data_IF_654996350338
#
_entry.id   IF_654996350338
#
_cell.length_a   1.000
_cell.length_b   1.000
_cell.length_c   1.000
_cell.angle_alpha   90.00
_cell.angle_beta   90.00
_cell.angle_gamma   90.00
#
_symmetry.space_group_name_H-M   'P 1'
#
loop_
_entity.id
_entity.type
_entity.pdbx_description
1 polymer ?
#
# COMPACT_ATOMS: atom_id res chain seq x y z
N UNK A 1 -9.53 -5.56 -3.89
CA UNK A 1 -8.72 -4.82 -3.66
C UNK A 1 -9.51 -3.84 -4.86
N UNK A 2 -10.82 -3.40 -4.83
CA UNK A 2 -11.18 -2.36 -5.59
C UNK A 2 -10.89 -1.05 -5.26
N UNK A 3 -9.63 -0.75 -6.24
CA UNK A 3 -9.51 0.63 -6.03
C UNK A 3 -10.20 1.81 -6.67
N UNK A 4 -11.27 2.25 -6.08
CA UNK A 4 -12.12 3.39 -6.33
C UNK A 4 -12.02 3.82 -7.53
N UNK A 5 -10.53 4.79 -7.71
CA UNK A 5 -10.02 5.40 -8.55
C UNK A 5 -9.09 4.31 -9.66
N UNK A 6 -10.22 3.92 -10.60
CA UNK A 6 -9.45 2.93 -11.70
C UNK A 6 -8.60 4.36 -12.87
N UNK A 7 -7.74 4.49 -12.82
CA UNK A 7 -6.77 5.15 -13.90
C UNK A 7 -7.38 4.73 -15.21
N UNK A 8 -8.37 5.68 -16.22
CA UNK A 8 -8.93 5.48 -17.21
C UNK A 8 -8.31 6.95 -17.97
N UNK A 9 -7.63 6.33 -19.65
CA UNK A 9 -7.86 7.54 -20.70
C UNK A 9 -9.38 7.92 -21.57
N UNK A 10 -9.21 9.13 -21.09
CA UNK A 10 -10.70 9.39 -21.90
C UNK A 10 -10.32 9.13 -23.12
N UNK A 11 -11.94 9.68 -23.77
CA UNK A 11 -11.88 9.66 -25.85
C UNK A 11 -11.00 10.67 -26.33
N UNK A 12 -10.77 12.16 -25.40
CA UNK A 12 -10.51 12.97 -25.86
C UNK A 12 -8.43 12.66 -25.64
N UNK A 13 -8.13 11.75 -24.99
CA UNK A 13 -7.09 11.52 -25.30
C UNK A 13 -6.09 11.99 -23.92
N UNK A 14 -7.30 12.61 -23.03
CA UNK A 14 -6.84 12.65 -21.79
C UNK A 14 -7.09 11.99 -20.81
N UNK A 15 -6.30 12.01 -19.57
CA UNK A 15 -6.48 10.92 -17.99
C UNK A 15 -7.61 11.56 -17.39
N UNK A 16 -8.29 10.46 -16.23
CA UNK A 16 -9.45 10.92 -15.38
C UNK A 16 -8.49 11.92 -14.51
N UNK A 17 -7.43 11.92 -13.94
CA UNK A 17 -6.78 12.38 -12.73
C UNK A 17 -5.33 12.54 -13.49
N UNK A 18 -5.12 13.76 -12.68
CA UNK A 18 -3.63 13.90 -12.93
C UNK A 18 -2.43 13.00 -12.77
N UNK A 19 -1.48 12.32 -13.77
CA UNK A 19 -0.49 11.40 -12.60
C UNK A 19 0.48 12.10 -11.96
N UNK A 20 0.74 13.40 -11.90
CA UNK A 20 1.62 14.63 -10.94
C UNK A 20 1.41 15.20 -10.16
N UNK A 21 -0.07 15.92 -10.06
CA UNK A 21 -0.64 16.79 -9.31
C UNK A 21 -1.14 16.30 -8.42
N UNK A 22 -1.41 16.12 -7.31
CA UNK A 22 -1.68 15.84 -5.95
C UNK A 22 -3.24 16.64 -5.89
N UNK A 23 -3.99 16.08 -5.13
CA UNK A 23 -5.08 17.13 -4.50
C UNK A 23 -4.63 17.80 -3.20
N UNK A 24 -5.17 19.19 -3.55
CA UNK A 24 -4.96 19.71 -1.93
C UNK A 24 -5.78 19.50 -0.63
N UNK A 25 -7.02 19.11 -1.68
CA UNK A 25 -8.39 18.79 -0.50
C UNK A 25 -8.75 17.55 -0.14
N UNK A 26 -8.08 16.36 -1.17
CA UNK A 26 -7.87 15.22 0.22
C UNK A 26 -7.62 14.89 1.02
N UNK A 27 -8.34 14.26 2.23
CA UNK A 27 -7.78 14.16 3.31
C UNK A 27 -7.09 12.57 3.68
N UNK A 28 -5.89 12.44 3.65
CA UNK A 28 -5.57 11.35 3.95
C UNK A 28 -5.84 10.59 5.60
N UNK A 29 -6.62 11.23 6.49
CA UNK A 29 -6.62 10.65 7.78
C UNK A 29 -8.08 10.27 7.28
N UNK A 30 -9.14 10.49 6.63
CA UNK A 30 -10.51 10.52 6.46
C UNK A 30 -10.86 9.27 5.10
N UNK A 31 -9.56 9.60 4.17
CA UNK A 31 -9.75 9.04 2.73
C UNK A 31 -10.77 9.55 2.15
N UNK A 32 -11.17 10.91 2.16
CA UNK A 32 -12.14 11.61 1.49
C UNK A 32 -11.63 12.82 0.83
N UNK A 33 -12.17 13.06 -0.27
CA UNK A 33 -12.17 14.22 -1.30
C UNK A 33 -13.56 14.66 -1.17
N UNK A 34 -13.73 16.16 -1.31
CA UNK A 34 -14.67 17.16 -1.98
C UNK A 34 -15.22 16.66 -2.85
N UNK A 35 -14.31 16.15 -3.95
CA UNK A 35 -14.72 16.23 -5.51
C UNK A 35 -15.12 14.73 -5.52
N UNK A 36 -14.48 13.55 -4.59
CA UNK A 36 -15.10 12.07 -4.65
C UNK A 36 -14.09 11.77 -6.49
N UNK A 37 -14.90 10.42 -6.58
CA UNK A 37 -14.09 10.15 -7.83
C UNK A 37 -13.90 10.87 -9.12
N UNK A 38 -14.53 12.23 -9.18
CA UNK A 38 -14.38 12.67 -10.48
C UNK A 38 -13.35 14.27 -10.01
N UNK A 39 -12.47 13.64 -8.82
CA UNK A 39 -11.54 14.74 -8.51
C UNK A 39 -10.24 13.93 -9.88
N UNK A 40 -9.80 15.37 -10.49
CA UNK A 40 -8.69 15.28 -11.46
C UNK A 40 -7.61 15.49 -11.24
N UNK A 41 -7.68 15.64 -9.94
CA UNK A 41 -6.00 15.15 -9.07
C UNK A 41 -6.13 13.89 -8.77
N UNK A 42 -4.42 14.23 -8.28
CA UNK A 42 -4.30 12.58 -7.82
C UNK A 42 -4.79 12.61 -6.30
N UNK A 43 -4.97 11.61 -5.22
CA UNK A 43 -5.34 11.34 -4.03
C UNK A 43 -3.66 10.49 -3.55
N UNK A 44 -3.39 11.03 -2.37
CA UNK A 44 -2.37 10.49 -1.22
C UNK A 44 -3.01 9.54 -0.90
N UNK A 45 -3.86 8.53 -1.80
CA UNK A 45 -3.77 7.34 -0.64
C UNK A 45 -2.93 6.36 -0.45
N UNK A 46 -3.14 5.80 0.60
CA UNK A 46 -2.02 5.20 1.75
C UNK A 46 -1.30 4.16 0.79
N UNK A 47 0.07 4.39 0.73
CA UNK A 47 1.25 3.68 -0.05
C UNK A 47 1.20 4.30 -1.62
N UNK A 48 0.42 5.80 -2.14
CA UNK A 48 0.13 6.47 -3.43
C UNK A 48 -0.11 5.25 -4.55
N UNK A 49 -0.76 4.61 -4.44
CA UNK A 49 -1.80 3.30 -5.09
C UNK A 49 -2.06 4.15 -5.99
N UNK A 50 -2.43 5.26 -6.19
CA UNK A 50 -3.11 6.16 -7.43
C UNK A 50 -1.98 6.40 -8.39
N UNK A 51 -1.24 6.86 -7.58
CA UNK A 51 0.28 7.28 -8.92
C UNK A 51 1.14 6.00 -9.17
N UNK A 52 1.20 4.68 -8.64
CA UNK A 52 1.85 3.52 -8.55
C UNK A 52 0.94 2.48 -9.69
N UNK A 53 -0.22 2.34 -9.48
CA UNK A 53 -1.23 2.14 -10.71
C UNK A 53 -1.65 2.81 -12.05
N UNK A 54 -1.27 3.90 -11.91
CA UNK A 54 -1.66 4.93 -12.93
C UNK A 54 -1.26 4.47 -14.34
N UNK A 55 -1.79 4.77 -15.50
CA UNK A 55 -1.63 4.38 -17.40
C UNK A 55 -0.19 4.83 -17.11
N UNK A 56 0.27 5.97 -16.80
CA UNK A 56 1.72 6.93 -17.47
C UNK A 56 3.26 5.68 -16.69
N UNK A 57 2.65 5.24 -15.32
CA UNK A 57 3.79 4.14 -14.46
C UNK A 57 3.70 3.26 -14.17
N UNK A 58 2.57 2.97 -14.09
CA UNK A 58 2.50 1.03 -14.38
C UNK A 58 2.98 -0.03 -15.20
N UNK A 59 3.92 -0.65 -14.68
CA UNK A 59 4.50 -1.33 -15.54
C UNK A 59 5.60 -0.88 -16.96
N UNK A 60 5.63 0.30 -16.41
CA UNK A 60 6.65 0.95 -17.40
C UNK A 60 8.38 0.95 -17.14
N UNK A 61 8.56 0.15 -15.70
CA UNK A 61 10.10 0.14 -15.34
C UNK A 61 10.27 -1.11 -14.72
N UNK A 62 11.17 -1.81 -14.87
CA UNK A 62 11.95 -3.41 -14.78
C UNK A 62 12.07 -3.41 -13.14
N UNK A 63 11.67 -4.31 -12.67
CA UNK A 63 11.12 -4.34 -11.08
C UNK A 63 13.04 -4.77 -10.65
N UNK A 64 13.35 -4.10 -9.31
CA UNK A 64 14.73 -4.86 -8.84
C UNK A 64 14.39 -5.75 -7.83
N UNK A 65 13.32 -6.34 -7.43
CA UNK A 65 13.24 -7.58 -6.81
C UNK A 65 12.70 -8.65 -7.07
N UNK A 66 13.44 -9.66 -6.87
CA UNK A 66 13.38 -11.02 -7.54
C UNK A 66 11.87 -11.69 -7.58
N UNK A 67 11.68 -12.62 -8.65
CA UNK A 67 10.22 -13.58 -8.90
C UNK A 67 10.47 -14.74 -7.83
N UNK A 68 9.34 -14.94 -7.08
CA UNK A 68 9.07 -16.27 -7.01
C UNK A 68 9.36 -17.64 -7.58
N UNK A 69 9.03 -18.77 -7.43
CA UNK A 69 9.00 -19.88 -8.13
C UNK A 69 7.46 -20.05 -8.91
N UNK A 70 6.57 -19.32 -8.43
CA UNK A 70 5.17 -18.90 -9.21
C UNK A 70 5.57 -17.57 -9.83
N UNK A 71 6.89 -16.78 -10.65
CA UNK A 71 6.52 -16.12 -10.94
C UNK A 71 6.18 -14.47 -10.79
N UNK A 72 5.96 -14.50 -9.40
CA UNK A 72 5.56 -13.22 -8.91
C UNK A 72 6.46 -12.40 -7.38
N UNK A 73 6.58 -11.14 -7.98
CA UNK A 73 7.32 -10.34 -6.86
C UNK A 73 7.81 -11.13 -5.52
N UNK A 74 8.70 -11.11 -5.32
CA UNK A 74 8.92 -11.39 -4.08
C UNK A 74 8.48 -10.63 -2.54
N UNK A 75 8.23 -9.10 -2.63
CA UNK A 75 8.04 -8.12 -2.53
C UNK A 75 6.39 -7.77 -2.19
N UNK A 76 6.19 -7.61 -3.39
CA UNK A 76 4.84 -6.62 -3.72
C UNK A 76 3.75 -8.06 -4.47
N UNK A 77 4.49 -9.43 -4.65
CA UNK A 77 3.29 -10.53 -4.66
C UNK A 77 2.99 -10.03 -6.54
N UNK A 78 1.79 -10.85 -6.99
CA UNK A 78 1.15 -11.02 -8.52
C UNK A 78 0.29 -9.25 -8.44
N UNK A 79 0.61 -8.38 -8.23
CA UNK A 79 0.31 -7.00 -7.89
C UNK A 79 1.11 -5.97 -8.11
N UNK A 80 2.74 -6.63 -8.04
CA UNK A 80 3.67 -5.53 -8.40
C UNK A 80 3.45 -4.65 -9.52
N UNK A 81 3.76 -3.12 -9.27
CA UNK A 81 3.61 -2.20 -10.12
C UNK A 81 4.65 -2.10 -11.05
N UNK A 82 6.20 -2.76 -11.01
CA UNK A 82 6.91 -2.69 -12.00
C UNK A 82 6.97 -4.24 -12.77
N UNK A 83 7.56 -4.25 -13.92
CA UNK A 83 7.84 -5.22 -15.11
C UNK A 83 8.27 -6.27 -14.27
N UNK A 84 8.44 -7.38 -14.58
CA UNK A 84 9.15 -8.80 -13.66
C UNK A 84 9.73 -9.47 -15.23
N UNK A 85 9.11 -9.16 -16.91
CA UNK A 85 9.25 -9.71 -17.91
C UNK A 85 9.26 -8.37 -18.91
N UNK A 86 9.93 -8.71 -20.30
CA UNK A 86 9.45 -8.19 -21.06
C UNK A 86 8.21 -8.05 -21.76
N UNK A 87 7.14 -9.26 -21.38
CA UNK A 87 5.81 -8.95 -21.40
C UNK A 87 5.21 -7.88 -21.08
N UNK A 88 5.60 -7.90 -19.82
CA UNK A 88 5.00 -7.51 -18.66
C UNK A 88 5.07 -5.59 -18.92
N UNK A 89 6.35 -5.52 -19.23
CA UNK A 89 6.76 -4.35 -19.33
C UNK A 89 6.16 -3.27 -20.41
N UNK A 90 5.89 -2.36 -20.24
CA UNK A 90 4.77 -1.30 -21.55
C UNK A 90 5.48 -0.04 -21.75
N UNK A 91 4.91 0.72 -22.85
CA UNK A 91 5.16 2.11 -22.71
C UNK A 91 4.46 2.81 -21.96
N UNK A 92 5.14 4.36 -21.40
CA UNK A 92 4.40 5.35 -20.75
C UNK A 92 3.09 5.78 -21.24
N UNK A 93 1.98 5.89 -20.94
CA UNK A 93 1.22 6.67 -21.76
C UNK A 93 0.72 8.27 -21.34
N UNK A 94 1.46 9.11 -22.60
CA UNK A 94 1.13 10.22 -21.99
C UNK A 94 -0.58 11.14 -22.54
N UNK A 95 -0.82 11.93 -21.56
CA UNK A 95 -1.96 13.03 -22.24
C UNK A 95 -1.36 13.44 -23.57
N UNK A 96 -2.66 13.62 -24.18
CA UNK A 96 -2.64 14.33 -25.49
C UNK A 96 -2.37 16.13 -25.12
N UNK A 97 -2.51 16.42 -24.48
CA UNK A 97 -1.88 17.77 -23.80
C UNK A 97 -0.27 17.52 -23.51
N UNK A 98 0.22 16.77 -23.21
CA UNK A 98 1.95 16.62 -22.75
C UNK A 98 2.64 16.09 -24.18
N UNK A 99 1.82 14.91 -25.11
CA UNK A 99 1.93 14.31 -26.27
C UNK A 99 3.30 15.08 -27.43
N UNK A 100 2.61 16.61 -27.26
CA UNK A 100 3.56 17.64 -27.91
C UNK A 100 5.36 17.67 -27.58
N UNK A 101 5.92 17.36 -26.76
CA UNK A 101 6.91 16.76 -26.52
C UNK A 101 7.46 15.60 -26.92
N UNK A 102 7.49 15.00 -28.19
CA UNK A 102 8.43 14.32 -28.63
C UNK A 102 9.67 13.68 -28.15
N UNK A 103 10.01 12.66 -27.55
CA UNK A 103 10.95 12.16 -27.17
C UNK A 103 10.77 11.60 -27.97
N UNK A 104 11.39 11.50 -29.55
CA UNK A 104 12.30 10.67 -30.53
C UNK A 104 13.88 10.25 -29.30
N UNK A 105 13.35 9.33 -28.61
CA UNK A 105 14.82 8.51 -28.49
C UNK A 105 15.05 7.34 -29.05
N UNK A 106 16.05 7.63 -29.50
CA UNK A 106 16.56 6.58 -30.58
C UNK A 106 17.03 5.55 -29.12
N UNK A 107 17.22 4.12 -29.18
CA UNK A 107 17.08 3.22 -28.24
C UNK A 107 17.84 2.78 -27.87
N UNK A 108 19.09 3.66 -27.34
CA UNK A 108 19.98 3.61 -26.75
C UNK A 108 20.25 4.00 -24.99
N UNK A 109 19.42 4.33 -24.93
CA UNK A 109 19.31 5.24 -23.14
C UNK A 109 18.13 5.03 -22.42
N UNK A 110 18.19 3.82 -22.07
CA UNK A 110 17.77 3.23 -21.06
C UNK A 110 17.83 3.34 -19.08
N UNK A 111 18.45 4.59 -19.26
CA UNK A 111 19.05 4.37 -17.55
C UNK A 111 18.86 6.23 -16.92
N UNK A 112 17.30 6.83 -17.46
CA UNK A 112 17.43 8.50 -16.61
C UNK A 112 15.89 8.20 -16.82
N UNK A 113 15.38 7.69 -16.39
CA UNK A 113 13.69 7.40 -15.55
C UNK A 113 13.98 6.63 -14.40
N UNK A 114 14.87 7.31 -13.67
CA UNK A 114 15.43 6.82 -12.53
C UNK A 114 14.97 8.12 -11.51
N UNK A 115 13.68 8.60 -11.66
CA UNK A 115 12.97 9.52 -10.37
C UNK A 115 12.36 8.69 -9.80
N UNK A 116 12.96 7.59 -9.58
CA UNK A 116 12.17 7.39 -7.90
C UNK A 116 13.40 8.22 -7.11
N UNK A 117 12.93 8.98 -6.26
CA UNK A 117 13.45 9.57 -5.20
C UNK A 117 13.22 8.65 -4.27
N UNK A 118 13.72 7.55 -3.72
CA UNK A 118 13.55 6.69 -3.00
C UNK A 118 13.96 8.03 -1.60
N UNK A 119 12.53 8.48 -1.40
CA UNK A 119 13.28 9.36 0.44
C UNK A 119 12.91 8.48 1.42
N UNK A 120 14.31 8.89 1.51
CA UNK A 120 15.04 8.33 2.73
C UNK A 120 14.01 8.28 4.27
N UNK A 121 13.66 9.47 4.11
CA UNK A 121 12.56 9.72 5.46
C UNK A 121 10.99 8.31 5.61
N UNK A 122 11.01 7.75 4.67
CA UNK A 122 9.69 6.97 4.75
C UNK A 122 10.31 5.50 5.44
N UNK A 123 11.48 5.62 5.98
CA UNK A 123 12.08 4.43 6.68
C UNK A 123 12.13 4.24 8.49
N UNK A 124 11.22 5.30 8.97
CA UNK A 124 10.99 5.43 10.24
C UNK A 124 9.55 5.53 10.19
N UNK A 125 9.34 4.53 11.08
CA UNK A 125 8.10 4.87 12.33
C UNK A 125 6.04 4.07 11.89
N UNK A 126 6.53 2.81 11.22
CA UNK A 126 5.44 1.92 11.59
C UNK A 126 6.20 0.37 11.54
N UNK A 127 6.48 0.27 12.57
CA UNK A 127 6.80 -0.88 13.41
C UNK A 127 5.35 -0.57 14.43
N UNK A 128 3.79 -1.50 14.28
CA UNK A 128 3.23 -1.42 15.08
C UNK A 128 3.89 -2.11 17.17
N UNK A 129 3.47 -1.10 17.46
CA UNK A 129 3.87 -1.54 18.76
C UNK A 129 2.81 -2.30 19.65
N UNK A 130 2.69 -3.38 18.61
CA UNK A 130 1.82 -4.63 19.49
C UNK A 130 1.34 -5.76 19.60
N UNK A 131 1.99 -6.34 18.43
CA UNK A 131 2.35 -8.10 18.25
C UNK A 131 3.28 -8.54 19.22
N UNK A 132 4.45 -7.91 19.71
CA UNK A 132 5.09 -8.45 20.75
C UNK A 132 4.89 -8.42 22.19
N UNK A 133 3.99 -7.19 22.20
CA UNK A 133 3.55 -6.84 24.51
C UNK A 133 2.51 -8.37 24.40
N UNK A 134 1.56 -8.45 23.29
CA UNK A 134 0.56 -9.66 23.25
C UNK A 134 1.16 -10.99 23.64
N UNK A 135 2.09 -11.26 23.12
CA UNK A 135 2.77 -12.49 23.03
C UNK A 135 3.78 -13.03 24.45
N UNK A 136 4.15 -11.29 24.95
CA UNK A 136 4.97 -11.62 26.45
C UNK A 136 4.23 -11.87 27.33
N UNK A 137 2.71 -11.01 26.99
CA UNK A 137 1.41 -11.18 28.17
C UNK A 137 1.23 -12.55 28.45
N UNK A 138 0.78 -12.85 27.43
CA UNK A 138 0.10 -14.26 27.01
C UNK A 138 0.82 -15.53 27.20
N UNK A 139 2.53 -15.45 27.54
CA UNK A 139 3.35 -16.35 27.82
C UNK A 139 3.66 -16.34 29.57
N UNK A 140 3.65 -14.85 30.17
CA UNK A 140 3.40 -14.63 31.48
C UNK A 140 2.13 -15.08 32.05
N UNK A 141 0.73 -15.25 31.83
CA UNK A 141 -0.62 -15.52 32.30
C UNK A 141 -0.22 -17.29 31.84
N UNK A 142 0.34 -18.02 30.80
CA UNK A 142 0.46 -19.79 30.83
C UNK A 142 1.83 -19.66 32.33
N UNK A 143 2.61 -19.23 32.26
CA UNK A 143 3.50 -19.58 33.60
C UNK A 143 3.14 -19.33 34.74
N UNK A 144 2.36 -18.37 34.75
CA UNK A 144 1.36 -18.38 36.09
C UNK A 144 0.29 -19.25 36.51
N UNK A 145 -0.10 -19.79 35.53
CA UNK A 145 -1.38 -20.98 35.34
C UNK A 145 -0.19 -21.88 35.56
N UNK A 146 1.49 -22.13 35.36
CA UNK A 146 1.95 -23.69 35.92
C UNK A 146 2.67 -23.87 37.11
N UNK A 147 2.90 -22.29 37.28
CA UNK A 147 3.19 -22.02 39.17
C UNK A 147 2.35 -22.37 40.11
N UNK A 148 0.80 -22.28 39.87
CA UNK A 148 -0.40 -22.54 40.79
C UNK A 148 -0.47 -23.53 40.99
N UNK A 149 -0.39 -24.22 40.02
CA UNK A 149 -0.27 -26.36 40.19
C UNK A 149 0.28 -27.10 41.02
N UNK A 150 0.76 -26.45 42.29
CA UNK A 150 1.35 -26.57 43.34
C UNK A 150 1.05 -25.98 44.63
N UNK A 151 -0.25 -25.93 44.96
CA UNK A 151 -0.46 -26.06 46.38
C UNK A 151 -2.39 -26.01 46.18
N UNK A 152 -2.70 -27.28 46.72
CA UNK A 152 -3.94 -27.50 47.36
C UNK A 152 -5.29 -26.48 47.58
N UNK A 153 -6.18 -26.17 46.92
CA UNK A 153 -7.12 -25.01 47.34
C UNK A 153 -8.54 -25.49 46.64
N UNK A 154 -9.26 -27.11 45.83
CA UNK A 154 -10.60 -26.82 45.57
C UNK A 154 -11.62 -26.07 46.55
N UNK A 155 -11.79 -24.98 47.02
CA UNK A 155 -13.02 -24.75 47.54
C UNK A 155 -13.35 -23.49 47.44
N UNK A 156 -13.21 -22.29 46.37
CA UNK A 156 -13.64 -21.23 46.21
C UNK A 156 -14.02 -20.42 44.89
N UNK A 157 -14.82 -21.42 44.27
CA UNK A 157 -15.45 -20.69 42.74
C UNK A 157 -16.65 -20.73 42.59
N UNK A 158 -17.39 -20.61 43.95
CA UNK A 158 -18.58 -20.50 44.25
C UNK A 158 -19.22 -18.83 44.73
N UNK A 159 -18.74 -17.97 44.12
CA UNK A 159 -19.51 -16.39 44.47
C UNK A 159 -18.81 -15.74 43.93
N UNK A 160 -19.46 -15.33 42.49
CA UNK A 160 -19.45 -13.97 41.80
C UNK A 160 -19.89 -13.97 39.99
N UNK A 161 -21.34 -14.55 40.24
CA UNK A 161 -21.51 -14.51 38.75
C UNK A 161 -22.65 -13.72 39.36
N UNK A 162 -22.75 -12.46 39.70
CA UNK A 162 -24.11 -11.04 39.94
C UNK A 162 -23.18 -10.03 39.97
N UNK A 163 -22.65 -9.39 38.79
CA UNK A 163 -22.61 -7.99 38.36
C UNK A 163 -22.03 -7.48 37.56
N UNK A 164 -22.50 -7.06 36.33
CA UNK A 164 -22.37 -6.19 35.25
C UNK A 164 -23.68 -6.34 34.71
N UNK A 165 -24.63 -6.09 34.59
CA UNK A 165 -25.98 -5.36 34.46
C UNK A 165 -26.15 -4.15 35.04
N UNK A 166 -26.31 -3.19 34.36
CA UNK A 166 -25.99 -1.82 34.69
C UNK A 166 -24.78 -1.20 35.25
N UNK A 167 -23.95 -0.49 34.80
CA UNK A 167 -24.39 1.20 34.38
C UNK A 167 -23.71 1.75 33.09
#
# INVERSE_FOLDING_TARGET
MIFPYRPQRKSDGSFNYSPDIYCDKYDENTGICPDGDECVYLHRVSGDVERKYHLRYYKTAQCVHPTDSRGQCVKNGAHCAFAHSSADLRQPQFDQHEAGFSTTVDGDGRDRTSFVIEDPLWHSEFAPPCFLQFFVLLLHLLSFCSRFSTSKGLSEILHLSAACRQV
#
